data_IF_169287526651
#
_entry.id   IF_169287526651
#
_cell.length_a   1.000
_cell.length_b   1.000
_cell.length_c   1.000
_cell.angle_alpha   90.00
_cell.angle_beta   90.00
_cell.angle_gamma   90.00
#
_symmetry.space_group_name_H-M   'P 1'
#
loop_
_entity.id
_entity.type
_entity.pdbx_description
1 polymer ?
#
# COMPACT_ATOMS: atom_id res chain seq x y z
N UNK A 1 -19.29 9.98 -30.64
CA UNK A 1 -18.98 9.79 -29.02
C UNK A 1 -17.81 10.33 -28.72
N UNK A 2 -18.37 11.11 -27.37
CA UNK A 2 -16.94 11.60 -26.78
C UNK A 2 -16.39 10.82 -26.01
N UNK A 3 -14.85 11.09 -26.68
CA UNK A 3 -13.91 10.24 -25.64
C UNK A 3 -13.78 10.86 -24.16
N UNK A 4 -14.44 10.26 -23.57
CA UNK A 4 -14.36 10.58 -21.91
C UNK A 4 -12.94 10.21 -21.53
N UNK A 5 -12.07 10.51 -21.94
CA UNK A 5 -10.75 10.93 -21.27
C UNK A 5 -10.57 10.75 -20.04
N UNK A 6 -10.34 9.44 -18.77
CA UNK A 6 -10.82 9.94 -17.77
C UNK A 6 -9.75 10.99 -17.66
N UNK A 7 -9.56 11.96 -17.14
CA UNK A 7 -8.95 12.89 -16.52
C UNK A 7 -7.69 12.42 -16.02
N UNK A 8 -5.99 12.38 -16.45
CA UNK A 8 -5.06 11.82 -15.75
C UNK A 8 -4.97 12.15 -14.16
N UNK A 9 -4.58 11.52 -13.64
CA UNK A 9 -3.97 11.11 -12.00
C UNK A 9 -3.60 12.56 -11.50
N UNK A 10 -2.53 13.18 -12.63
CA UNK A 10 -1.78 14.10 -12.66
C UNK A 10 -2.79 15.35 -12.88
N UNK A 11 -3.52 15.86 -13.74
CA UNK A 11 -4.42 16.78 -13.82
C UNK A 11 -5.45 16.96 -12.40
N UNK A 12 -5.72 15.67 -12.45
CA UNK A 12 -7.43 15.62 -11.01
C UNK A 12 -6.11 16.11 -9.55
N UNK A 13 -4.62 16.22 -9.18
CA UNK A 13 -3.95 16.29 -8.23
C UNK A 13 -3.79 17.93 -8.95
N UNK A 14 -2.60 17.90 -9.72
CA UNK A 14 -2.61 19.42 -10.15
C UNK A 14 -4.04 20.76 -10.24
N UNK A 15 -5.01 20.20 -10.27
CA UNK A 15 -6.33 21.15 -10.07
C UNK A 15 -6.87 21.01 -8.32
N UNK A 16 -6.46 19.82 -7.72
CA UNK A 16 -6.93 20.13 -6.01
C UNK A 16 -5.87 20.84 -5.44
N UNK A 17 -4.62 20.39 -5.50
CA UNK A 17 -3.05 21.28 -4.87
C UNK A 17 -2.06 21.21 -6.12
N UNK A 18 -2.47 22.74 -6.53
CA UNK A 18 -1.20 23.66 -7.28
C UNK A 18 0.22 23.21 -6.60
N UNK A 19 1.36 22.92 -7.24
CA UNK A 19 2.31 22.73 -6.78
C UNK A 19 2.95 21.89 -5.48
N UNK A 20 1.47 20.66 -5.64
CA UNK A 20 2.10 19.67 -4.89
C UNK A 20 3.54 18.82 -4.67
N UNK A 21 4.14 18.68 -5.52
CA UNK A 21 5.80 19.13 -5.67
C UNK A 21 6.56 19.16 -4.47
N UNK A 22 6.06 20.53 -3.56
CA UNK A 22 6.75 21.38 -3.03
C UNK A 22 6.68 20.34 -1.44
N UNK A 23 5.46 20.03 -1.15
CA UNK A 23 4.81 19.06 0.11
C UNK A 23 5.31 17.42 0.01
N UNK A 24 5.10 16.97 -1.27
CA UNK A 24 5.35 15.49 -1.47
C UNK A 24 6.03 15.50 -2.28
N UNK A 25 7.22 13.97 -2.32
CA UNK A 25 8.17 13.24 -2.47
C UNK A 25 7.48 12.92 -3.97
N UNK A 26 6.66 12.23 -3.68
CA UNK A 26 5.78 11.47 -5.16
C UNK A 26 4.23 11.89 -4.93
N UNK A 27 3.63 12.32 -6.35
CA UNK A 27 2.56 11.70 -6.80
C UNK A 27 1.54 11.24 -6.23
N UNK A 28 2.21 9.94 -5.94
CA UNK A 28 1.02 9.16 -5.67
C UNK A 28 1.12 9.18 -4.08
N UNK A 29 2.11 9.97 -3.27
CA UNK A 29 2.03 10.20 -1.32
C UNK A 29 0.69 11.47 -1.79
N UNK A 30 1.00 12.44 -2.51
CA UNK A 30 -0.32 13.15 -2.93
C UNK A 30 -1.32 12.27 -2.88
N UNK A 31 -1.43 11.83 -3.94
CA UNK A 31 -2.70 11.21 -4.10
C UNK A 31 -3.56 10.36 -3.37
N UNK A 32 -2.47 9.75 -2.17
CA UNK A 32 -3.59 9.24 -0.96
C UNK A 32 -3.40 9.87 0.35
N UNK A 33 -2.95 11.03 0.04
CA UNK A 33 -3.89 11.68 1.25
C UNK A 33 -4.73 12.59 0.99
N UNK A 34 -4.84 12.94 -0.94
CA UNK A 34 -6.30 13.77 -1.13
C UNK A 34 -7.50 12.20 -1.77
N UNK A 35 -7.18 11.32 -1.11
CA UNK A 35 -7.92 9.93 -0.72
C UNK A 35 -8.44 9.80 -2.54
N UNK A 36 -7.42 9.52 -3.25
CA UNK A 36 -7.62 9.43 -4.96
C UNK A 36 -7.60 8.42 -5.46
N UNK A 37 -6.94 7.46 -4.67
CA UNK A 37 -6.08 6.10 -4.27
C UNK A 37 -6.64 5.74 -3.45
N UNK A 38 -7.16 4.81 -3.55
CA UNK A 38 -7.67 3.95 -2.34
C UNK A 38 -6.43 2.53 -1.68
N UNK A 39 -5.10 2.54 -2.52
CA UNK A 39 -4.48 1.99 -2.57
C UNK A 39 -3.12 1.97 -1.53
N UNK A 40 -3.07 1.26 -0.17
CA UNK A 40 -1.79 1.18 0.55
C UNK A 40 -0.81 0.96 -0.19
N UNK A 41 0.18 1.91 -0.19
CA UNK A 41 2.14 1.87 -0.56
C UNK A 41 2.31 1.20 1.10
N UNK A 42 2.52 -0.42 0.17
CA UNK A 42 3.45 -1.13 0.99
C UNK A 42 4.47 -1.58 0.92
N UNK A 43 5.63 -2.17 1.98
CA UNK A 43 6.87 -2.19 1.15
C UNK A 43 6.55 -3.99 0.45
N UNK A 44 7.60 -3.75 -0.47
CA UNK A 44 7.59 -5.05 -1.17
C UNK A 44 7.21 -6.43 -0.58
N UNK A 45 8.13 -6.29 0.52
CA UNK A 45 8.20 -7.50 1.52
C UNK A 45 6.64 -7.79 2.16
N UNK A 46 5.94 -7.01 2.17
CA UNK A 46 4.51 -6.95 2.42
C UNK A 46 3.54 -7.92 1.36
N UNK A 47 3.92 -7.95 -0.08
CA UNK A 47 3.62 -8.49 -0.88
C UNK A 47 4.46 -9.36 -1.39
N UNK A 48 5.24 -10.08 -0.88
CA UNK A 48 5.63 -11.36 -0.65
C UNK A 48 4.92 -12.57 0.11
N UNK A 49 4.00 -13.04 -0.71
CA UNK A 49 3.41 -14.33 0.13
C UNK A 49 4.21 -15.43 1.10
N UNK A 50 5.31 -15.72 0.71
CA UNK A 50 6.40 -16.27 1.44
C UNK A 50 6.46 -15.65 2.88
N UNK A 51 7.08 -14.26 2.56
CA UNK A 51 6.59 -13.78 4.35
C UNK A 51 5.71 -13.25 5.13
N UNK A 52 4.58 -12.92 4.16
CA UNK A 52 3.23 -13.04 4.94
C UNK A 52 3.01 -14.28 5.43
N UNK A 53 2.79 -15.58 5.10
CA UNK A 53 2.97 -16.61 5.82
C UNK A 53 4.17 -17.26 6.50
N UNK A 54 5.37 -16.43 6.79
CA UNK A 54 6.43 -16.76 7.66
C UNK A 54 5.59 -16.65 9.35
N UNK A 55 4.67 -15.22 8.99
CA UNK A 55 4.42 -15.25 10.61
C UNK A 55 3.39 -16.08 11.17
N UNK A 56 2.62 -16.31 10.58
CA UNK A 56 1.58 -17.17 10.51
C UNK A 56 2.20 -18.73 11.09
N UNK A 57 3.44 -19.44 10.06
CA UNK A 57 4.01 -20.70 10.71
C UNK A 57 4.76 -20.06 11.84
N UNK A 58 5.44 -19.29 12.32
CA UNK A 58 6.14 -18.78 13.02
C UNK A 58 5.20 -19.05 14.16
N UNK A 59 3.99 -17.74 14.46
CA UNK A 59 3.01 -18.32 15.25
C UNK A 59 2.52 -19.81 15.56
N UNK A 60 1.98 -20.63 14.53
CA UNK A 60 1.78 -21.97 14.63
C UNK A 60 3.10 -22.40 15.43
N UNK A 61 4.43 -21.88 14.97
CA UNK A 61 5.39 -23.09 15.72
C UNK A 61 5.29 -22.44 17.22
N UNK A 62 4.87 -21.73 17.57
CA UNK A 62 5.17 -21.43 19.09
C UNK A 62 4.30 -22.14 19.48
N UNK A 63 2.98 -21.69 18.98
CA UNK A 63 1.36 -22.11 19.52
C UNK A 63 2.05 -24.06 20.02
N UNK A 64 2.69 -24.48 19.02
CA UNK A 64 2.73 -25.66 18.91
C UNK A 64 4.03 -26.56 20.17
N UNK A 65 4.94 -25.69 20.25
CA UNK A 65 5.90 -25.29 21.76
C UNK A 65 5.06 -25.31 22.81
N UNK A 66 4.55 -24.44 23.12
CA UNK A 66 3.86 -23.89 24.41
C UNK A 66 2.41 -24.82 24.44
N UNK A 67 2.17 -25.34 24.05
CA UNK A 67 0.99 -26.30 23.90
C UNK A 67 1.69 -28.01 24.16
N UNK A 68 2.58 -28.26 23.88
CA UNK A 68 3.06 -29.39 23.46
C UNK A 68 4.04 -30.25 23.96
N UNK A 69 5.06 -28.66 24.45
CA UNK A 69 6.42 -28.66 24.43
C UNK A 69 7.57 -29.30 23.85
N UNK A 70 7.00 -28.76 22.00
CA UNK A 70 7.96 -29.22 20.98
C UNK A 70 9.63 -28.73 21.38
N UNK A 71 10.27 -29.89 21.27
CA UNK A 71 11.35 -29.85 21.49
C UNK A 71 12.60 -29.10 21.12
#
# INVERSE_FOLDING_TARGET
>A
MKNTQAASLLEQIEKLLPNWRTWYPSIFDAASDLGLIRARVCSPDSLLLSKRHTKVQQSADKAYVEKWGGK
#
